data_IF_376071814797
#
_entry.id   IF_376071814797
#
_cell.length_a   1.000
_cell.length_b   1.000
_cell.length_c   1.000
_cell.angle_alpha   90.00
_cell.angle_beta   90.00
_cell.angle_gamma   90.00
#
_symmetry.space_group_name_H-M   'P 1'
#
loop_
_entity.id
_entity.type
_entity.pdbx_description
1 polymer ?
#
# COMPACT_ATOMS: atom_id res chain seq x y z
N UNK A 1 38.34 28.60 31.39
CA UNK A 1 36.69 28.50 31.40
C UNK A 1 36.60 28.06 29.58
N UNK A 2 36.40 26.51 29.50
CA UNK A 2 36.28 26.04 28.89
C UNK A 2 34.62 25.41 28.26
N UNK A 3 34.40 25.62 27.52
CA UNK A 3 33.23 25.99 26.91
C UNK A 3 33.26 24.32 26.09
N UNK A 4 32.24 23.66 26.23
CA UNK A 4 32.20 21.98 26.04
C UNK A 4 31.45 22.17 24.70
N UNK A 5 32.08 21.41 23.68
CA UNK A 5 30.96 21.69 22.28
C UNK A 5 29.60 21.18 22.48
N UNK A 6 28.40 21.71 22.02
CA UNK A 6 26.96 20.79 21.85
C UNK A 6 27.63 19.85 20.90
N UNK A 7 27.33 18.66 21.15
CA UNK A 7 27.22 17.06 20.57
C UNK A 7 25.56 17.56 19.56
N UNK A 8 25.73 17.73 18.74
CA UNK A 8 24.83 17.77 17.56
C UNK A 8 24.18 16.08 17.77
N UNK A 9 23.21 15.80 18.51
CA UNK A 9 22.74 14.50 18.68
C UNK A 9 21.96 14.70 17.34
N UNK A 10 22.19 13.80 16.18
CA UNK A 10 21.58 13.54 15.01
C UNK A 10 20.61 12.60 15.46
N UNK A 11 19.46 12.82 15.55
CA UNK A 11 18.51 11.91 15.64
C UNK A 11 18.47 11.16 14.36
N UNK A 12 18.86 9.55 14.77
CA UNK A 12 18.82 8.48 13.86
C UNK A 12 17.32 8.51 13.38
N UNK A 13 16.61 9.10 12.01
CA UNK A 13 15.48 9.07 11.70
C UNK A 13 15.69 7.60 11.49
N UNK A 14 14.87 6.87 11.86
CA UNK A 14 14.23 5.43 11.01
C UNK A 14 14.04 5.81 9.48
N UNK A 15 14.89 4.81 8.93
CA UNK A 15 14.37 4.66 7.45
C UNK A 15 12.90 4.36 7.33
N UNK A 16 12.18 5.22 7.09
CA UNK A 16 10.84 4.11 6.95
C UNK A 16 10.91 3.09 6.08
N UNK A 17 10.67 1.95 5.97
CA UNK A 17 10.85 1.10 4.85
C UNK A 17 9.48 1.66 4.12
N UNK A 18 10.33 1.38 2.75
CA UNK A 18 9.13 1.69 1.24
C UNK A 18 9.06 0.42 0.83
N UNK A 19 7.76 -0.10 0.38
CA UNK A 19 7.17 -1.41 -0.15
C UNK A 19 7.00 -0.93 -1.35
N UNK A 20 7.57 -1.69 -2.39
CA UNK A 20 6.43 -1.94 -4.11
C UNK A 20 5.80 -3.01 -4.15
N UNK A 21 4.69 -2.86 -4.21
CA UNK A 21 3.62 -3.80 -4.64
C UNK A 21 3.19 -3.66 -6.52
N UNK A 22 4.28 -4.27 -7.12
CA UNK A 22 4.01 -4.25 -8.31
C UNK A 22 3.40 -5.93 -9.10
N UNK A 23 2.67 -6.27 -10.08
CA UNK A 23 2.64 -6.31 -10.96
C UNK A 23 1.97 -8.33 -10.54
N UNK A 24 1.44 -8.20 -9.35
CA UNK A 24 0.77 -9.26 -8.65
C UNK A 24 -0.67 -9.81 -9.13
N UNK A 25 -0.99 -11.41 -8.60
CA UNK A 25 -2.06 -11.55 -9.33
C UNK A 25 -2.92 -12.19 -7.84
N UNK A 26 -4.00 -11.72 -7.20
CA UNK A 26 -4.68 -12.34 -6.19
C UNK A 26 -6.09 -12.25 -6.64
N UNK A 27 -6.69 -13.49 -7.04
CA UNK A 27 -7.49 -13.63 -7.64
C UNK A 27 -8.47 -15.27 -6.55
N UNK A 28 -9.88 -14.74 -6.36
CA UNK A 28 -10.76 -15.62 -5.55
C UNK A 28 -10.44 -16.13 -4.25
N UNK A 29 -10.01 -15.04 -3.18
CA UNK A 29 -10.04 -15.14 -2.28
C UNK A 29 -11.18 -15.03 -1.58
N UNK A 30 -10.68 -15.82 -0.08
CA UNK A 30 -12.42 -15.75 0.13
C UNK A 30 -12.48 -14.61 1.47
N UNK A 31 -11.53 -13.36 1.12
CA UNK A 31 -11.80 -11.71 1.64
C UNK A 31 -10.99 -10.85 0.60
N UNK A 32 -10.26 -10.11 0.99
CA UNK A 32 -9.81 -9.26 0.01
C UNK A 32 -8.69 -10.19 -0.48
N UNK A 33 -8.09 -9.27 -2.10
CA UNK A 33 -7.26 -9.82 -2.84
C UNK A 33 -5.98 -9.50 -2.63
N UNK A 34 -6.14 -7.82 -2.24
CA UNK A 34 -4.75 -7.49 -1.61
C UNK A 34 -5.25 -6.75 -0.62
N UNK A 35 -4.85 -6.57 0.62
CA UNK A 35 -5.03 -5.61 1.88
C UNK A 35 -3.34 -4.83 2.09
N UNK A 36 -3.44 -3.89 2.30
CA UNK A 36 -2.24 -2.86 2.41
C UNK A 36 -2.41 -1.97 3.40
N UNK A 37 -1.87 -2.60 4.42
CA UNK A 37 -1.77 -2.33 6.05
C UNK A 37 -0.82 -0.60 5.99
N UNK A 38 0.40 -0.61 5.26
CA UNK A 38 1.44 0.38 5.30
C UNK A 38 1.20 1.69 4.33
N UNK A 39 0.90 2.51 5.09
CA UNK A 39 0.69 3.86 4.32
C UNK A 39 1.95 4.19 3.43
N UNK A 40 3.10 3.35 3.18
CA UNK A 40 4.22 3.41 2.53
C UNK A 40 4.50 2.76 1.56
N UNK A 41 3.51 2.00 1.07
CA UNK A 41 3.72 1.41 -0.01
C UNK A 41 2.99 1.91 -1.14
N UNK A 42 3.72 1.60 -2.32
CA UNK A 42 3.31 2.04 -4.00
C UNK A 42 2.68 0.89 -4.50
N UNK A 43 1.63 1.18 -4.96
CA UNK A 43 0.45 0.02 -5.13
C UNK A 43 0.06 0.08 -6.90
N UNK A 44 1.14 -0.40 -7.89
CA UNK A 44 0.87 -1.00 -9.19
C UNK A 44 0.88 -1.80 -9.92
N UNK A 45 -0.28 -1.53 -11.35
CA UNK A 45 -0.35 -2.79 -11.74
C UNK A 45 -0.66 -3.98 -11.64
N UNK A 46 -1.35 -3.99 -10.27
CA UNK A 46 -1.70 -5.06 -9.85
C UNK A 46 -3.42 -5.67 -10.51
N UNK A 47 -3.63 -6.85 -10.32
CA UNK A 47 -4.81 -7.67 -10.75
C UNK A 47 -5.44 -8.58 -8.90
N UNK A 48 -6.66 -8.30 -9.05
CA UNK A 48 -7.60 -8.71 -7.94
C UNK A 48 -8.85 -9.12 -8.08
N UNK A 49 -9.27 -9.81 -8.97
CA UNK A 49 -10.76 -10.06 -9.27
C UNK A 49 -11.44 -11.59 -8.64
N UNK A 50 -12.94 -11.54 -8.01
CA UNK A 50 -13.05 -12.38 -8.19
C UNK A 50 -13.30 -12.78 -6.21
N UNK A 51 -12.92 -12.28 -5.45
CA UNK A 51 -12.55 -12.22 -4.21
C UNK A 51 -13.92 -11.91 -3.61
N UNK A 52 -14.09 -12.42 -2.61
CA UNK A 52 -15.13 -12.00 -1.38
C UNK A 52 -15.64 -10.91 -1.25
N UNK A 53 -14.58 -9.89 -1.12
CA UNK A 53 -15.23 -8.82 -0.51
C UNK A 53 -14.54 -7.63 -1.26
N UNK A 54 -13.10 -6.95 -1.00
CA UNK A 54 -12.67 -5.72 -2.02
C UNK A 54 -11.58 -6.47 -2.90
N UNK A 55 -11.28 -6.08 -4.55
CA UNK A 55 -10.06 -6.81 -4.90
C UNK A 55 -9.02 -6.01 -4.01
N UNK A 56 -8.60 -4.74 -4.04
CA UNK A 56 -8.03 -4.31 -3.17
C UNK A 56 -7.98 -3.21 -1.99
N UNK A 57 -7.85 -3.33 -1.16
CA UNK A 57 -8.20 -2.51 0.36
C UNK A 57 -6.71 -2.12 0.42
N UNK A 58 -6.64 -0.22 0.78
CA UNK A 58 -5.59 -0.07 0.99
C UNK A 58 -5.79 0.99 2.04
N UNK A 59 -5.06 0.88 3.03
CA UNK A 59 -4.93 2.12 4.10
C UNK A 59 -4.90 3.30 3.13
N UNK A 60 -5.50 4.81 3.90
CA UNK A 60 -5.49 6.17 3.08
C UNK A 60 -3.39 6.61 3.07
N UNK A 61 -3.30 7.48 2.21
CA UNK A 61 -2.22 7.77 2.46
C UNK A 61 -1.20 7.29 1.78
N UNK A 62 -1.26 5.80 0.94
CA UNK A 62 -0.46 4.96 0.16
C UNK A 62 0.02 5.99 -0.92
N UNK A 63 0.74 5.36 -2.10
CA UNK A 63 0.99 6.26 -3.43
C UNK A 63 0.15 5.00 -4.57
N UNK A 64 -0.87 5.51 -4.88
CA UNK A 64 -1.48 4.89 -6.19
C UNK A 64 -0.12 5.21 -7.62
N UNK A 65 -0.09 4.02 -7.86
CA UNK A 65 1.28 3.91 -9.11
C UNK A 65 0.43 3.50 -10.43
N UNK A 66 -0.97 3.45 -10.47
CA UNK A 66 -1.91 3.15 -11.29
C UNK A 66 -1.88 1.96 -12.25
N UNK A 67 -2.96 1.87 -13.04
CA UNK A 67 -2.87 0.30 -13.72
C UNK A 67 -3.67 -1.12 -13.23
N UNK A 68 -3.72 -0.50 -11.89
CA UNK A 68 -4.21 -1.78 -11.06
C UNK A 68 -6.01 -2.13 -11.55
N UNK A 69 -6.13 -3.60 -11.59
CA UNK A 69 -7.53 -3.98 -12.08
C UNK A 69 -8.06 -5.07 -10.87
N UNK A 70 -9.59 -4.56 -10.50
CA UNK A 70 -10.45 -5.18 -9.93
C UNK A 70 -11.86 -5.14 -10.21
N UNK A 71 -12.02 -6.79 -10.45
CA UNK A 71 -13.46 -7.07 -11.11
C UNK A 71 -14.26 -8.04 -10.48
N UNK A 72 -15.23 -7.89 -10.12
CA UNK A 72 -16.13 -9.10 -9.93
C UNK A 72 -16.17 -8.89 -7.94
N UNK A 73 -15.31 -8.53 -7.37
CA UNK A 73 -15.61 -8.80 -6.31
C UNK A 73 -16.76 -8.67 -5.37
N UNK A 74 -16.93 -9.06 -4.21
CA UNK A 74 -17.74 -8.96 -3.56
C UNK A 74 -18.52 -7.77 -3.08
N UNK A 75 -17.43 -6.74 -2.94
CA UNK A 75 -17.27 -5.31 -2.27
C UNK A 75 -17.95 -4.54 -3.83
N UNK A 76 -19.09 -3.97 -3.97
CA UNK A 76 -19.04 -2.58 -5.39
C UNK A 76 -17.53 -1.77 -5.69
N UNK A 77 -17.19 -1.08 -4.65
CA UNK A 77 -16.02 -0.64 -4.77
C UNK A 77 -15.30 -0.99 -5.56
N UNK A 78 -14.85 -2.48 -5.51
CA UNK A 78 -14.07 -3.16 -6.25
C UNK A 78 -12.45 -2.91 -5.02
N UNK A 79 -12.07 -1.31 -4.89
CA UNK A 79 -10.71 -0.96 -4.66
C UNK A 79 -10.61 0.58 -3.56
N UNK A 80 -10.51 0.50 -2.36
CA UNK A 80 -10.03 1.41 -1.56
C UNK A 80 -8.68 2.55 -1.29
N UNK A 81 -8.63 3.44 -1.90
CA UNK A 81 -7.60 4.58 -1.76
C UNK A 81 -6.52 4.29 -3.13
N UNK A 82 -6.74 3.34 -3.54
CA UNK A 82 -6.10 3.31 -5.46
C UNK A 82 -7.35 3.17 -6.49
N UNK A 83 -7.02 3.86 -7.81
CA UNK A 83 -8.01 3.71 -8.66
C UNK A 83 -7.79 1.98 -9.35
N UNK A 84 -8.63 1.00 -9.50
CA UNK A 84 -8.90 0.23 -10.29
C UNK A 84 -9.88 0.42 -11.54
N UNK A 85 -9.29 -0.20 -12.56
CA UNK A 85 -10.10 0.00 -13.99
C UNK A 85 -10.83 -1.42 -13.53
#
# INVERSE_FOLDING_TARGET
MATRPRRLRRARRRAQQSTTLERNTANQNDADGIHVLSRFTTVIRNTADSNALLGIEAVSGITDGGGNRAFGNGNPLQCTNVFCN
#
